data_IF_217000142742
#
_entry.id   IF_217000142742
#
_cell.length_a   1.000
_cell.length_b   1.000
_cell.length_c   1.000
_cell.angle_alpha   90.00
_cell.angle_beta   90.00
_cell.angle_gamma   90.00
#
_symmetry.space_group_name_H-M   'P 1'
#
loop_
_entity.id
_entity.type
_entity.pdbx_description
1 polymer ?
#
# COMPACT_ATOMS: atom_id res chain seq x y z
N UNK A 1 29.56 10.81 46.20
CA UNK A 1 30.81 9.30 45.32
C UNK A 1 29.42 7.86 45.43
N UNK A 2 28.95 8.00 44.50
CA UNK A 2 27.79 6.86 44.46
C UNK A 2 28.33 5.80 43.59
N UNK A 3 28.50 4.98 44.52
CA UNK A 3 28.87 3.73 44.25
C UNK A 3 28.00 2.97 42.79
N UNK A 4 28.51 2.69 42.11
CA UNK A 4 27.76 2.04 41.20
C UNK A 4 27.69 0.80 41.48
N UNK A 5 26.58 0.15 41.59
CA UNK A 5 26.57 -1.13 41.93
C UNK A 5 26.68 -1.85 40.55
N UNK A 6 27.79 -2.70 40.48
CA UNK A 6 28.21 -3.67 39.69
C UNK A 6 27.22 -4.63 39.92
N UNK A 7 26.13 -5.40 38.41
CA UNK A 7 25.71 -6.19 38.36
C UNK A 7 26.34 -7.52 39.05
N UNK A 8 25.96 -7.94 40.41
CA UNK A 8 26.86 -9.35 40.84
C UNK A 8 26.36 -10.03 39.78
N UNK A 9 27.47 -10.47 38.93
CA UNK A 9 27.71 -11.96 37.64
C UNK A 9 27.34 -12.66 39.19
N UNK A 10 26.20 -13.29 39.18
CA UNK A 10 26.43 -14.83 39.66
C UNK A 10 26.88 -15.62 38.85
N UNK A 11 27.36 -16.04 38.83
CA UNK A 11 28.56 -17.30 38.70
C UNK A 11 27.62 -18.77 38.45
N UNK A 12 26.42 -18.28 39.07
CA UNK A 12 25.17 -19.72 38.88
C UNK A 12 24.52 -19.24 37.99
N UNK A 13 24.61 -18.75 37.17
CA UNK A 13 23.32 -17.82 36.52
C UNK A 13 22.94 -19.09 35.23
N UNK A 14 22.55 -20.64 35.90
CA UNK A 14 21.88 -21.41 35.25
C UNK A 14 20.90 -20.96 33.76
N UNK A 15 21.44 -21.46 32.53
CA UNK A 15 20.88 -20.92 31.09
C UNK A 15 19.35 -21.02 30.88
N UNK A 16 18.96 -21.97 32.30
CA UNK A 16 17.46 -22.21 32.42
C UNK A 16 16.61 -21.42 33.55
N UNK A 17 17.78 -20.89 34.49
CA UNK A 17 16.99 -20.11 35.73
C UNK A 17 17.52 -19.00 35.64
N UNK A 18 18.15 -18.00 35.01
CA UNK A 18 18.57 -16.43 35.31
C UNK A 18 17.14 -15.90 36.01
N UNK A 19 17.82 -15.23 37.07
CA UNK A 19 16.53 -14.44 37.69
C UNK A 19 16.39 -12.99 36.91
N UNK A 20 17.07 -12.56 35.55
CA UNK A 20 16.91 -11.49 34.69
C UNK A 20 15.48 -12.48 33.74
N UNK A 21 15.56 -13.59 33.49
CA UNK A 21 14.72 -14.52 32.67
C UNK A 21 13.51 -15.06 33.42
N UNK A 22 13.46 -15.02 34.34
CA UNK A 22 12.43 -15.17 35.44
C UNK A 22 11.76 -14.22 35.90
N UNK A 23 11.84 -12.74 35.30
CA UNK A 23 11.34 -11.39 35.64
C UNK A 23 10.20 -11.27 34.91
N UNK A 24 9.36 -10.69 35.08
CA UNK A 24 8.74 -10.05 33.57
C UNK A 24 9.35 -8.60 33.53
N UNK A 25 9.13 -8.34 32.04
CA UNK A 25 9.17 -7.50 31.71
C UNK A 25 8.37 -6.03 31.72
N UNK A 26 8.38 -4.73 32.01
CA UNK A 26 7.55 -3.93 32.56
C UNK A 26 6.93 -3.26 31.12
N UNK A 27 5.48 -3.52 31.69
CA UNK A 27 4.68 -3.16 30.47
C UNK A 27 4.02 -2.07 30.15
N UNK A 28 4.01 -1.05 31.00
CA UNK A 28 3.17 0.05 31.19
C UNK A 28 4.50 1.08 31.92
N UNK A 29 5.12 0.69 33.08
CA UNK A 29 6.09 1.77 33.93
C UNK A 29 7.31 1.59 32.83
N UNK A 30 8.31 3.04 32.69
CA UNK A 30 9.20 2.87 32.14
C UNK A 30 10.23 2.19 33.49
N UNK A 31 11.47 1.35 32.93
CA UNK A 31 12.31 0.60 34.15
C UNK A 31 13.07 1.80 34.22
N UNK A 32 13.42 1.25 35.85
CA UNK A 32 14.30 2.03 36.86
C UNK A 32 15.54 1.93 37.27
N UNK A 33 15.92 0.79 36.83
CA UNK A 33 17.22 0.41 36.45
C UNK A 33 17.45 -0.43 34.84
N UNK A 34 18.74 -0.51 34.23
CA UNK A 34 19.25 -0.52 33.01
C UNK A 34 18.94 -2.34 33.28
N UNK A 35 19.00 -2.93 32.25
CA UNK A 35 19.53 -4.04 32.11
C UNK A 35 19.51 -4.49 30.56
N UNK A 36 20.73 -6.32 31.65
CA UNK A 36 21.57 -6.60 30.52
C UNK A 36 20.82 -6.66 28.81
N UNK A 37 21.68 -6.20 27.69
CA UNK A 37 21.04 -6.34 26.66
C UNK A 37 21.08 -7.46 25.68
N UNK A 38 21.65 -8.19 26.22
CA UNK A 38 21.30 -10.20 25.39
C UNK A 38 20.40 -10.37 26.27
N UNK A 39 19.67 -10.22 27.25
CA UNK A 39 18.22 -10.37 28.23
C UNK A 39 17.14 -9.73 27.40
N UNK A 40 17.28 -8.65 27.27
CA UNK A 40 16.11 -7.83 26.79
C UNK A 40 15.98 -8.12 25.17
N UNK A 41 17.16 -8.31 24.43
CA UNK A 41 17.31 -9.09 23.16
C UNK A 41 16.55 -10.33 22.99
N UNK A 42 16.89 -11.01 23.75
CA UNK A 42 16.20 -12.33 24.12
C UNK A 42 14.69 -12.34 24.10
N UNK A 43 14.36 -11.31 25.44
CA UNK A 43 12.86 -11.21 25.63
C UNK A 43 11.93 -10.78 24.68
N UNK A 44 12.33 -9.76 24.08
CA UNK A 44 11.73 -9.03 22.91
C UNK A 44 11.77 -9.95 21.73
N UNK A 45 13.01 -10.76 21.15
CA UNK A 45 13.34 -12.35 19.94
C UNK A 45 12.08 -13.04 20.78
N UNK A 46 11.94 -13.56 21.89
CA UNK A 46 10.76 -14.54 22.28
C UNK A 46 9.11 -14.19 21.90
N UNK A 47 8.89 -13.08 22.12
CA UNK A 47 7.78 -12.17 22.16
C UNK A 47 7.17 -12.09 20.66
N UNK A 48 8.32 -11.60 19.69
CA UNK A 48 7.91 -11.62 18.54
C UNK A 48 7.42 -12.98 17.75
N UNK A 49 8.41 -13.78 18.44
CA UNK A 49 7.87 -14.96 17.68
C UNK A 49 6.41 -15.44 17.63
N UNK A 50 5.52 -14.94 18.49
CA UNK A 50 4.09 -15.07 19.03
C UNK A 50 3.89 -14.19 17.55
N UNK A 51 3.75 -13.35 16.79
CA UNK A 51 3.58 -13.20 15.73
C UNK A 51 3.29 -13.89 14.57
N UNK A 52 2.24 -14.16 13.54
CA UNK A 52 2.20 -14.93 12.52
C UNK A 52 3.21 -14.98 11.38
N UNK A 53 3.22 -16.02 10.59
CA UNK A 53 4.25 -16.16 10.00
C UNK A 53 3.72 -14.95 8.78
N UNK A 54 4.87 -14.62 8.34
CA UNK A 54 4.16 -13.36 7.41
C UNK A 54 4.34 -13.97 5.69
N UNK A 55 4.40 -15.10 5.07
CA UNK A 55 4.69 -15.98 4.45
C UNK A 55 2.79 -16.18 4.49
N UNK A 56 2.63 -17.04 5.32
CA UNK A 56 1.01 -17.18 5.04
C UNK A 56 0.07 -15.86 5.67
N UNK A 57 0.53 -14.78 6.10
CA UNK A 57 -0.25 -13.82 5.79
C UNK A 57 -0.78 -12.99 4.33
N UNK A 58 -2.20 -13.16 3.80
CA UNK A 58 -2.68 -12.88 2.27
C UNK A 58 -3.22 -11.90 2.36
N UNK A 59 -3.18 -11.17 3.62
CA UNK A 59 -4.01 -10.02 3.69
C UNK A 59 -3.55 -8.65 2.75
N UNK A 60 -2.13 -8.88 3.54
CA UNK A 60 -0.92 -7.15 3.23
C UNK A 60 -0.49 -7.66 2.14
N UNK A 61 -0.64 -6.26 1.33
CA UNK A 61 -0.04 -5.77 0.07
C UNK A 61 1.53 -5.34 0.31
N UNK A 62 2.15 -5.32 1.43
CA UNK A 62 3.45 -5.10 1.81
C UNK A 62 4.44 -6.19 1.82
N UNK A 63 5.83 -5.93 1.08
CA UNK A 63 6.74 -7.37 0.63
C UNK A 63 7.35 -7.37 2.18
N UNK A 64 7.18 -8.96 2.03
CA UNK A 64 8.09 -9.43 3.51
C UNK A 64 9.56 -9.87 2.98
N UNK A 65 9.72 -10.68 1.75
CA UNK A 65 10.93 -10.99 0.93
C UNK A 65 11.35 -10.11 0.64
N UNK A 66 13.14 -10.08 1.21
CA UNK A 66 14.16 -9.41 1.10
C UNK A 66 15.49 -10.09 0.80
N UNK A 67 16.16 -10.08 -0.64
CA UNK A 67 17.45 -10.82 -0.57
C UNK A 67 18.24 -10.48 0.78
N UNK A 68 19.49 -11.27 0.64
CA UNK A 68 20.38 -10.61 2.03
C UNK A 68 21.49 -9.68 1.94
N UNK A 69 21.74 -9.50 0.54
CA UNK A 69 22.53 -8.22 0.25
C UNK A 69 21.67 -6.72 0.45
N UNK A 70 19.95 -6.85 0.40
CA UNK A 70 18.94 -5.82 0.88
C UNK A 70 19.26 -5.77 2.50
N UNK A 71 19.43 -7.35 3.55
CA UNK A 71 19.62 -6.46 4.85
C UNK A 71 20.86 -6.26 5.45
N UNK A 72 21.86 -6.74 4.62
CA UNK A 72 23.37 -5.93 4.68
C UNK A 72 23.20 -4.57 4.39
N UNK A 73 22.25 -3.96 3.28
CA UNK A 73 22.64 -2.38 2.79
C UNK A 73 21.53 -1.61 4.13
N UNK A 74 20.40 -2.21 4.52
CA UNK A 74 19.79 -1.93 5.47
C UNK A 74 20.66 -1.67 6.60
N UNK A 75 21.60 -2.53 7.22
CA UNK A 75 22.24 -2.64 8.34
C UNK A 75 23.17 -1.49 8.10
N UNK A 76 23.89 -1.18 7.27
CA UNK A 76 25.11 -0.44 6.69
C UNK A 76 24.18 0.92 6.58
N UNK A 77 22.95 1.12 6.65
CA UNK A 77 22.21 2.57 5.88
C UNK A 77 21.40 2.72 7.26
N UNK A 78 21.48 2.32 8.30
CA UNK A 78 20.84 2.68 9.74
C UNK A 78 21.06 4.17 10.07
N UNK A 79 21.70 4.92 9.76
CA UNK A 79 22.12 6.27 10.42
C UNK A 79 21.77 7.18 9.03
N UNK A 80 21.51 6.49 8.13
CA UNK A 80 21.08 7.43 6.75
C UNK A 80 19.84 7.70 7.07
N UNK A 81 19.78 9.46 7.34
CA UNK A 81 18.30 10.45 7.26
C UNK A 81 18.22 11.00 5.71
N UNK A 82 17.37 10.83 5.44
CA UNK A 82 16.91 11.78 4.42
C UNK A 82 16.80 12.94 4.00
N UNK A 83 16.67 14.10 5.15
CA UNK A 83 16.89 15.39 5.42
C UNK A 83 18.08 15.84 5.52
N UNK A 84 19.09 14.93 5.58
CA UNK A 84 20.55 15.43 5.99
C UNK A 84 21.32 15.87 5.05
N UNK A 85 20.89 15.62 3.43
CA UNK A 85 21.71 15.69 2.71
C UNK A 85 23.01 16.36 2.56
N UNK A 86 23.48 17.34 3.20
CA UNK A 86 24.69 18.02 3.45
C UNK A 86 25.32 16.64 4.19
N UNK A 87 25.00 15.87 5.14
CA UNK A 87 26.32 15.01 5.77
C UNK A 87 25.96 13.64 4.45
N UNK A 88 24.60 13.42 4.24
CA UNK A 88 24.60 12.19 3.26
C UNK A 88 24.10 12.37 1.50
N UNK A 89 24.84 13.12 1.16
CA UNK A 89 24.65 13.42 -0.37
C UNK A 89 24.58 12.26 -1.55
N UNK A 90 25.23 11.51 -0.98
CA UNK A 90 25.08 9.88 -2.05
C UNK A 90 23.92 9.63 -1.80
N UNK A 91 23.21 9.26 -0.32
CA UNK A 91 21.74 8.91 -0.13
C UNK A 91 20.93 10.11 -0.74
N UNK A 92 21.35 11.15 -0.44
CA UNK A 92 19.90 12.00 -1.70
C UNK A 92 20.42 12.06 -3.08
N UNK A 93 21.12 11.71 -3.73
CA UNK A 93 21.44 11.30 -5.32
C UNK A 93 21.26 9.84 -4.93
N UNK A 94 21.21 9.19 -4.38
CA UNK A 94 20.32 7.60 -4.93
C UNK A 94 18.60 8.09 -4.32
N UNK A 95 18.30 8.92 -3.62
CA UNK A 95 16.96 9.11 -4.00
C UNK A 95 16.60 10.20 -5.78
N UNK A 96 17.07 11.05 -6.09
CA UNK A 96 16.99 11.44 -7.26
C UNK A 96 17.12 10.69 -8.23
N UNK A 97 18.25 9.49 -8.40
CA UNK A 97 18.14 8.36 -9.46
C UNK A 97 16.79 7.25 -9.57
N UNK A 98 16.49 7.32 -8.22
CA UNK A 98 15.38 6.86 -8.48
C UNK A 98 13.75 7.45 -8.72
N UNK A 99 13.66 8.25 -8.67
CA UNK A 99 12.61 9.32 -9.04
C UNK A 99 12.71 9.48 -10.41
N UNK A 100 14.02 9.67 -11.15
CA UNK A 100 14.28 9.74 -12.32
C UNK A 100 14.38 7.90 -13.02
N UNK A 101 14.32 7.26 -12.43
CA UNK A 101 14.00 5.92 -13.26
C UNK A 101 12.50 5.59 -13.14
N UNK A 102 11.91 6.15 -11.96
CA UNK A 102 10.62 5.84 -11.92
C UNK A 102 9.86 7.28 -12.45
N UNK A 103 10.61 8.00 -13.29
CA UNK A 103 10.04 9.34 -14.07
C UNK A 103 10.00 8.64 -15.70
N UNK A 104 11.21 7.82 -15.67
CA UNK A 104 11.22 7.14 -17.41
C UNK A 104 10.47 5.91 -17.50
N UNK A 105 10.30 5.44 -16.22
CA UNK A 105 9.54 4.23 -16.14
C UNK A 105 8.04 4.43 -16.46
N UNK A 106 7.50 5.74 -15.59
CA UNK A 106 6.25 6.46 -15.97
C UNK A 106 5.81 7.20 -16.95
N UNK A 107 6.63 6.94 -18.16
CA UNK A 107 6.89 7.82 -19.15
C UNK A 107 6.80 9.32 -19.38
N UNK A 108 7.51 9.99 -18.36
CA UNK A 108 7.05 11.50 -17.98
C UNK A 108 7.97 12.29 -19.10
N UNK A 109 7.49 13.20 -19.84
CA UNK A 109 8.16 13.98 -20.60
C UNK A 109 9.58 14.56 -20.39
N UNK A 110 9.40 14.93 -19.04
CA UNK A 110 10.73 15.85 -18.40
C UNK A 110 11.56 14.67 -17.48
N UNK A 111 11.86 13.15 -17.60
CA UNK A 111 12.10 12.61 -17.05
C UNK A 111 13.47 12.63 -16.23
N UNK A 112 14.54 13.69 -16.65
CA UNK A 112 15.81 14.01 -16.74
C UNK A 112 15.89 15.48 -15.61
N UNK A 113 14.55 15.96 -15.70
CA UNK A 113 14.00 16.87 -14.99
C UNK A 113 13.21 17.19 -14.05
N UNK A 114 12.44 16.32 -13.89
CA UNK A 114 11.80 15.79 -13.21
C UNK A 114 11.57 15.90 -11.53
N UNK A 115 10.66 16.29 -10.71
CA UNK A 115 10.46 16.36 -9.73
C UNK A 115 9.59 15.45 -8.61
N UNK A 116 10.25 14.63 -7.63
CA UNK A 116 9.42 13.52 -6.95
C UNK A 116 10.33 13.79 -5.62
N UNK A 117 9.77 12.94 -5.24
CA UNK A 117 10.41 12.41 -3.59
C UNK A 117 9.94 10.97 -3.35
N UNK A 118 11.10 10.77 -2.36
CA UNK A 118 10.59 9.44 -1.55
C UNK A 118 9.72 10.03 -0.27
N UNK A 119 9.23 8.66 0.33
CA UNK A 119 8.11 9.07 1.36
C UNK A 119 8.54 7.52 2.19
N UNK A 120 7.63 7.57 3.16
CA UNK A 120 7.84 6.47 4.39
C UNK A 120 6.21 5.71 3.84
N UNK A 121 5.79 6.04 2.90
CA UNK A 121 4.93 5.12 2.43
C UNK A 121 3.82 5.30 1.39
N UNK A 122 2.58 5.16 0.25
CA UNK A 122 2.10 6.14 -0.48
C UNK A 122 1.22 6.22 -0.08
N UNK A 123 0.82 6.29 1.31
CA UNK A 123 -0.29 7.36 2.23
C UNK A 123 0.17 8.79 2.16
N UNK A 124 2.00 9.00 2.26
CA UNK A 124 2.24 10.00 2.31
C UNK A 124 2.59 11.03 0.82
N UNK A 125 2.61 9.56 0.14
CA UNK A 125 3.21 10.32 -1.45
C UNK A 125 1.34 10.62 -2.14
N UNK A 126 0.44 9.83 -1.49
CA UNK A 126 -0.93 10.34 -1.77
C UNK A 126 -0.96 11.75 -1.48
N UNK A 127 -1.08 12.29 -0.49
CA UNK A 127 -1.46 13.45 0.33
C UNK A 127 -0.56 14.22 -0.53
N UNK A 128 0.70 14.50 -0.69
CA UNK A 128 1.45 15.24 -1.37
C UNK A 128 0.77 15.37 -2.82
N UNK A 129 0.34 14.83 -3.50
CA UNK A 129 -0.21 14.63 -5.25
C UNK A 129 -1.10 15.41 -4.78
N UNK A 130 -2.45 14.80 -3.92
CA UNK A 130 -3.46 15.65 -3.39
C UNK A 130 -3.34 17.28 -2.65
N UNK A 131 -2.27 17.21 -2.43
CA UNK A 131 -2.06 18.81 -1.57
C UNK A 131 -1.98 19.82 -3.25
N UNK A 132 -0.73 18.99 -4.38
CA UNK A 132 -0.70 19.59 -5.57
C UNK A 132 -1.59 19.84 -5.97
N UNK A 133 -2.45 18.69 -6.37
CA UNK A 133 -3.96 19.16 -7.34
C UNK A 133 -4.66 20.47 -5.85
N UNK A 134 -4.36 20.06 -4.67
CA UNK A 134 -5.42 21.97 -4.36
C UNK A 134 -4.87 22.82 -4.36
N UNK A 135 -3.55 23.20 -4.17
CA UNK A 135 -2.97 24.21 -4.11
C UNK A 135 -2.59 24.94 -5.89
N UNK A 136 -3.11 23.83 -6.84
CA UNK A 136 -3.27 24.32 -7.87
C UNK A 136 -4.49 24.91 -8.42
N UNK A 137 -5.33 24.17 -8.13
CA UNK A 137 -7.21 24.57 -8.04
C UNK A 137 -7.24 25.85 -7.38
N UNK A 138 -6.27 25.96 -5.97
CA UNK A 138 -6.92 27.25 -5.13
C UNK A 138 -5.87 28.51 -6.01
N UNK A 139 -4.88 28.48 -6.72
CA UNK A 139 -3.74 29.29 -7.21
C UNK A 139 -4.23 29.77 -8.46
N UNK A 140 -4.89 28.87 -9.32
CA UNK A 140 -6.32 29.36 -10.52
C UNK A 140 -7.64 30.02 -9.74
N UNK A 141 -8.30 29.57 -9.20
CA UNK A 141 -9.10 30.23 -8.52
C UNK A 141 -9.30 31.73 -8.54
N UNK A 142 -7.77 32.03 -7.23
CA UNK A 142 -7.60 33.45 -6.84
C UNK A 142 -7.07 34.50 -7.77
N UNK A 143 -6.54 33.77 -9.04
CA UNK A 143 -6.07 34.37 -10.24
C UNK A 143 -7.27 34.86 -10.83
N UNK A 144 -8.75 33.82 -11.06
CA UNK A 144 -10.26 34.41 -11.76
C UNK A 144 -10.65 34.77 -10.73
N UNK A 145 -10.24 35.27 -9.36
CA UNK A 145 -10.93 36.36 -8.41
C UNK A 145 -12.24 35.19 -8.16
N UNK A 146 -12.47 34.18 -8.25
CA UNK A 146 -13.67 33.25 -7.31
C UNK A 146 -12.82 32.91 -6.28
N UNK A 147 -14.20 32.55 -5.18
CA UNK A 147 -13.99 31.59 -4.46
C UNK A 147 -13.38 30.59 -3.96
N UNK A 148 -12.28 30.12 -3.19
CA UNK A 148 -11.35 29.14 -2.36
C UNK A 148 -12.04 28.13 -1.77
N UNK A 149 -13.19 28.40 -1.48
CA UNK A 149 -13.50 27.30 -0.56
C UNK A 149 -14.42 26.22 -1.15
N UNK A 150 -14.58 24.84 -0.02
CA UNK A 150 -14.92 23.72 -0.99
C UNK A 150 -14.87 23.33 -1.94
N UNK A 151 -13.32 22.89 -1.45
CA UNK A 151 -12.47 22.38 -2.80
C UNK A 151 -12.87 20.83 -2.31
N UNK A 152 -13.52 19.96 -3.21
CA UNK A 152 -14.03 18.70 -4.04
C UNK A 152 -12.92 17.54 -5.06
N UNK A 153 -13.03 16.50 -4.34
CA UNK A 153 -12.48 15.37 -5.18
C UNK A 153 -12.93 14.15 -5.84
N UNK A 154 -12.70 13.79 -6.70
CA UNK A 154 -13.53 12.61 -6.91
C UNK A 154 -12.16 11.34 -7.37
N UNK A 155 -13.17 10.03 -6.66
CA UNK A 155 -12.40 9.17 -6.85
C UNK A 155 -13.56 8.00 -7.04
N UNK A 156 -13.51 6.73 -6.76
CA UNK A 156 -13.72 5.49 -6.72
C UNK A 156 -13.53 4.96 -5.17
N UNK A 157 -13.43 3.72 -5.03
CA UNK A 157 -13.62 2.77 -3.93
C UNK A 157 -11.67 2.94 -3.44
N UNK A 158 -11.92 3.90 -3.02
CA UNK A 158 -10.43 4.38 -2.01
C UNK A 158 -10.02 4.03 -1.13
N UNK A 159 -8.43 3.56 -0.76
CA UNK A 159 -7.79 3.41 0.56
C UNK A 159 -7.71 4.69 1.33
N UNK A 160 -7.68 4.32 2.62
CA UNK A 160 -7.85 5.26 3.76
C UNK A 160 -7.27 6.67 4.04
N UNK A 161 -6.11 5.92 3.01
CA UNK A 161 -5.15 7.65 2.80
C UNK A 161 -5.93 8.48 2.34
N UNK A 162 -7.00 8.29 1.40
CA UNK A 162 -7.78 9.30 0.83
C UNK A 162 -8.88 10.41 1.87
N UNK A 163 -9.45 8.98 2.62
CA UNK A 163 -10.38 9.61 3.10
C UNK A 163 -9.65 10.67 4.71
N UNK A 164 -8.49 10.19 4.99
CA UNK A 164 -7.35 11.35 5.83
C UNK A 164 -7.01 12.23 4.94
N UNK A 165 -6.66 12.55 3.97
CA UNK A 165 -6.33 13.48 3.12
C UNK A 165 -7.80 14.31 3.11
N UNK A 166 -8.78 14.18 2.53
CA UNK A 166 -9.74 14.72 2.60
C UNK A 166 -10.18 15.77 4.01
N UNK A 167 -9.87 14.97 4.89
CA UNK A 167 -10.39 15.39 6.12
C UNK A 167 -9.26 16.20 7.09
N UNK A 168 -7.87 15.65 6.87
CA UNK A 168 -6.89 16.25 7.42
C UNK A 168 -6.70 17.71 6.26
N UNK A 169 -6.76 18.26 5.26
CA UNK A 169 -6.90 19.40 4.56
C UNK A 169 -8.23 19.68 4.08
N UNK A 170 -9.24 19.13 4.76
CA UNK A 170 -10.40 19.99 4.39
C UNK A 170 -11.19 19.88 2.99
N UNK A 171 -10.84 19.19 2.09
CA UNK A 171 -11.30 18.74 0.88
C UNK A 171 -12.75 17.77 1.31
N UNK A 172 -13.56 18.11 0.30
CA UNK A 172 -15.27 17.18 0.43
C UNK A 172 -14.32 15.79 -0.91
N UNK A 173 -14.67 14.64 -0.17
CA UNK A 173 -14.55 13.35 -1.02
C UNK A 173 -15.53 13.03 -1.56
N UNK A 174 -15.51 13.37 -3.05
CA UNK A 174 -16.75 12.66 -3.98
C UNK A 174 -16.03 11.06 -4.24
N UNK A 175 -17.18 10.46 -3.25
CA UNK A 175 -16.51 8.81 -3.75
C UNK A 175 -17.48 8.40 -4.77
N UNK A 176 -17.31 7.98 -5.99
CA UNK A 176 -18.19 7.21 -7.07
C UNK A 176 -19.12 6.20 -6.48
N UNK A 177 -20.52 6.10 -5.95
CA UNK A 177 -20.67 4.77 -5.15
C UNK A 177 -21.06 3.77 -6.12
N UNK A 178 -20.73 2.44 -5.52
CA UNK A 178 -20.56 0.92 -6.25
C UNK A 178 -22.59 0.82 -6.25
N UNK A 179 -22.49 0.02 -7.58
CA UNK A 179 -24.12 -0.32 -7.88
C UNK A 179 -24.17 -1.86 -8.85
N UNK A 180 -24.82 -2.24 -8.36
CA UNK A 180 -24.95 -3.61 -9.27
C UNK A 180 -23.22 -4.77 -9.02
N UNK A 181 -22.89 -4.94 -10.34
CA UNK A 181 -21.58 -5.59 -10.94
C UNK A 181 -20.56 -4.54 -10.78
N UNK A 182 -20.82 -3.40 -10.88
CA UNK A 182 -20.25 -2.05 -11.14
C UNK A 182 -18.91 -2.05 -9.85
N UNK A 183 -17.89 -2.06 -9.43
CA UNK A 183 -17.43 -2.28 -8.04
C UNK A 183 -16.32 -1.65 -8.32
N UNK A 184 -16.17 -0.35 -9.45
CA UNK A 184 -15.31 0.63 -9.38
C UNK A 184 -15.76 1.97 -10.49
N UNK A 185 -15.11 2.63 -10.01
CA UNK A 185 -15.45 4.43 -10.89
C UNK A 185 -15.13 4.01 -12.01
N UNK A 186 -16.22 4.19 -13.24
CA UNK A 186 -16.32 4.59 -14.80
C UNK A 186 -16.19 5.61 -14.70
N UNK A 187 -15.53 6.14 -16.34
CA UNK A 187 -15.81 7.38 -16.56
C UNK A 187 -17.05 8.13 -16.71
N UNK A 188 -18.37 7.90 -16.82
CA UNK A 188 -19.68 8.28 -16.67
C UNK A 188 -19.72 8.20 -15.43
N UNK A 189 -19.53 7.87 -14.39
CA UNK A 189 -20.23 7.62 -13.07
C UNK A 189 -19.21 8.65 -12.66
N UNK A 190 -18.14 9.33 -12.51
CA UNK A 190 -17.24 10.18 -12.32
C UNK A 190 -17.61 11.26 -12.72
N UNK A 191 -17.93 11.69 -14.24
CA UNK A 191 -18.34 13.26 -14.66
C UNK A 191 -19.79 13.20 -13.93
N UNK A 192 -20.78 12.45 -13.27
CA UNK A 192 -21.52 13.35 -12.71
C UNK A 192 -21.50 13.25 -11.12
N UNK A 193 -20.19 13.40 -10.96
CA UNK A 193 -19.44 14.10 -9.20
C UNK A 193 -18.71 15.50 -9.60
N UNK A 194 -18.16 16.10 -10.78
CA UNK A 194 -17.62 17.12 -11.24
C UNK A 194 -18.23 18.60 -11.15
N UNK A 195 -17.82 19.22 -10.38
CA UNK A 195 -17.98 20.93 -10.51
C UNK A 195 -16.36 21.64 -10.62
N UNK A 196 -17.14 22.44 -10.51
CA UNK A 196 -16.03 23.82 -10.84
C UNK A 196 -14.84 24.09 -9.32
N UNK A 197 -15.37 23.15 -7.94
CA UNK A 197 -14.48 23.15 -7.09
C UNK A 197 -13.84 22.29 -7.03
N UNK A 198 -14.08 20.85 -8.52
CA UNK A 198 -12.94 20.00 -8.31
C UNK A 198 -11.62 20.12 -8.46
N UNK A 199 -10.94 19.80 -7.88
CA UNK A 199 -9.30 19.87 -7.32
C UNK A 199 -8.61 19.05 -8.42
N UNK A 200 -9.49 17.42 -7.93
CA UNK A 200 -8.78 16.56 -9.28
C UNK A 200 -9.73 15.33 -9.17
N UNK A 201 -9.51 14.50 -10.24
CA UNK A 201 -9.86 12.73 -10.05
C UNK A 201 -8.55 11.95 -10.00
N UNK A 202 -9.08 10.89 -8.68
CA UNK A 202 -8.03 9.92 -8.61
C UNK A 202 -8.45 8.61 -9.04
N UNK A 203 -7.97 7.88 -10.11
CA UNK A 203 -8.51 6.73 -10.03
C UNK A 203 -7.27 6.15 -10.10
N UNK A 204 -7.58 4.90 -9.23
CA UNK A 204 -6.77 3.90 -8.48
C UNK A 204 -6.50 2.64 -9.40
N UNK A 205 -5.19 2.67 -9.46
CA UNK A 205 -4.33 1.10 -10.41
C UNK A 205 -4.20 -0.08 -9.40
N UNK A 206 -5.23 -1.04 -9.29
CA UNK A 206 -4.91 -1.41 -8.53
C UNK A 206 -6.19 -1.76 -7.08
N UNK A 207 -7.03 -0.97 -6.85
CA UNK A 207 -8.47 -1.07 -6.03
C UNK A 207 -8.03 -1.72 -4.90
N UNK A 208 -8.12 -1.19 -3.37
CA UNK A 208 -7.43 -2.17 -2.39
C UNK A 208 -8.89 -3.37 -2.35
N UNK A 209 -10.03 -3.06 -2.58
CA UNK A 209 -10.64 -4.10 -2.24
C UNK A 209 -11.23 -5.23 -3.56
N UNK A 210 -11.03 -4.92 -4.41
CA UNK A 210 -11.12 -5.90 -5.76
C UNK A 210 -9.86 -6.47 -6.53
N UNK A 211 -8.91 -5.08 -6.39
CA UNK A 211 -7.52 -5.37 -6.85
C UNK A 211 -7.68 -5.10 -8.26
N UNK A 212 -8.43 -4.58 -8.86
CA UNK A 212 -9.03 -4.57 -10.32
C UNK A 212 -8.14 -3.18 -10.56
N UNK A 213 -7.62 -2.59 -11.76
CA UNK A 213 -7.17 -1.41 -12.38
C UNK A 213 -8.61 -1.01 -12.54
N UNK A 214 -8.56 0.74 -12.24
CA UNK A 214 -9.81 1.92 -12.76
C UNK A 214 -9.36 2.09 -14.12
N UNK A 215 -10.21 2.31 -14.93
CA UNK A 215 -10.23 2.97 -16.43
C UNK A 215 -9.41 4.31 -16.89
N UNK A 216 -8.64 4.32 -16.23
CA UNK A 216 -7.63 5.68 -16.03
C UNK A 216 -7.75 5.96 -17.53
N UNK A 217 -7.48 5.33 -18.88
CA UNK A 217 -7.70 6.37 -19.81
C UNK A 217 -8.94 6.84 -20.16
N UNK A 218 -10.09 5.70 -19.95
CA UNK A 218 -11.69 6.57 -20.49
C UNK A 218 -11.59 7.38 -19.61
N UNK A 219 -11.30 7.56 -18.13
CA UNK A 219 -11.41 8.42 -17.58
C UNK A 219 -10.59 9.58 -17.68
N UNK A 220 -9.79 9.32 -18.11
CA UNK A 220 -8.93 10.72 -19.12
C UNK A 220 -9.48 11.23 -19.86
N UNK A 221 -10.02 10.52 -21.08
CA UNK A 221 -10.33 10.92 -22.52
C UNK A 221 -11.85 11.74 -22.08
N UNK A 222 -12.70 11.13 -21.36
CA UNK A 222 -14.31 11.72 -20.38
C UNK A 222 -13.48 13.30 -20.26
N UNK A 223 -13.14 13.02 -19.43
CA UNK A 223 -12.09 15.03 -18.43
C UNK A 223 -11.96 15.64 -20.05
N UNK A 224 -11.54 15.23 -21.40
CA UNK A 224 -11.03 16.19 -22.39
C UNK A 224 -12.10 16.46 -23.16
N UNK A 225 -12.95 15.05 -23.42
CA UNK A 225 -14.63 15.61 -24.08
C UNK A 225 -15.67 16.73 -22.97
N UNK A 226 -15.31 16.43 -21.62
CA UNK A 226 -15.74 17.85 -20.53
C UNK A 226 -15.21 19.21 -20.53
N UNK A 227 -13.73 19.04 -21.04
CA UNK A 227 -12.79 20.26 -21.06
C UNK A 227 -13.59 21.11 -22.50
N UNK A 228 -13.73 20.36 -23.54
CA UNK A 228 -14.20 21.03 -24.84
C UNK A 228 -15.64 21.25 -24.68
N UNK A 229 -16.19 20.90 -24.14
CA UNK A 229 -17.77 20.80 -23.60
C UNK A 229 -17.76 22.54 -22.87
N UNK A 230 -16.72 22.60 -21.70
CA UNK A 230 -17.71 23.04 -20.84
C UNK A 230 -16.28 24.12 -20.06
N UNK A 231 -15.40 24.01 -20.74
CA UNK A 231 -13.81 24.58 -20.48
C UNK A 231 -13.36 24.24 -18.93
N UNK A 232 -13.85 23.15 -18.54
CA UNK A 232 -13.79 23.01 -16.90
C UNK A 232 -12.48 21.99 -17.42
N UNK A 233 -11.13 22.47 -16.68
CA UNK A 233 -10.12 22.05 -17.03
C UNK A 233 -9.49 21.27 -15.51
N UNK A 234 -10.07 19.60 -15.59
CA UNK A 234 -9.73 18.99 -14.30
C UNK A 234 -9.01 17.83 -14.62
N UNK A 235 -7.55 18.39 -13.45
CA UNK A 235 -6.34 17.19 -13.85
C UNK A 235 -6.81 16.05 -13.06
N UNK A 236 -5.66 14.52 -12.92
CA UNK A 236 -5.89 13.83 -12.59
C UNK A 236 -3.97 13.21 -11.58
N UNK A 237 -4.51 12.75 -10.91
CA UNK A 237 -3.75 12.03 -9.55
C UNK A 237 -3.91 10.42 -9.68
N UNK A 238 -2.99 9.84 -10.03
CA UNK A 238 -3.09 8.30 -10.24
C UNK A 238 -2.57 7.55 -8.70
N UNK A 239 -3.69 7.16 -8.07
CA UNK A 239 -3.02 6.30 -7.21
C UNK A 239 -2.58 5.10 -7.51
N UNK A 240 -1.59 4.90 -7.95
CA UNK A 240 -0.77 4.00 -8.41
C UNK A 240 0.32 2.93 -7.32
N UNK A 241 -0.27 2.98 -6.06
CA UNK A 241 0.11 2.09 -4.79
C UNK A 241 0.84 0.96 -4.83
N UNK A 242 -0.07 -0.03 -5.54
CA UNK A 242 -0.19 -1.19 -6.01
C UNK A 242 0.44 -1.30 -7.89
N UNK A 243 -0.13 -0.84 -8.37
CA UNK A 243 0.01 -0.87 -9.67
C UNK A 243 1.28 -0.43 -10.45
N UNK A 244 1.53 0.19 -9.64
CA UNK A 244 2.83 1.45 -10.73
C UNK A 244 3.96 0.70 -10.51
N UNK A 245 4.27 -0.63 -10.16
CA UNK A 245 5.54 -1.26 -10.33
C UNK A 245 5.21 -2.76 -10.75
N UNK A 246 3.71 -2.55 -11.45
CA UNK A 246 3.44 -4.11 -11.83
C UNK A 246 2.70 -3.76 -13.19
N UNK A 247 1.99 -3.05 -13.86
CA UNK A 247 1.47 -2.41 -14.81
C UNK A 247 2.85 -2.26 -15.93
N UNK A 248 3.65 -0.91 -15.75
CA UNK A 248 5.44 -1.16 -17.12
C UNK A 248 5.37 -2.22 -16.77
N UNK A 249 5.53 -3.11 -15.91
CA UNK A 249 6.69 -4.67 -16.48
C UNK A 249 5.58 -5.25 -17.52
N UNK A 250 4.06 -5.94 -16.65
CA UNK A 250 4.03 -6.90 -16.84
C UNK A 250 2.58 -6.34 -18.07
N UNK A 251 2.07 -5.56 -18.27
CA UNK A 251 1.02 -4.81 -19.35
C UNK A 251 1.45 -3.39 -19.87
N UNK A 252 2.61 -3.59 -20.57
CA UNK A 252 3.41 -2.14 -21.20
C UNK A 252 2.24 -0.99 -22.10
N UNK A 253 1.19 -2.21 -22.50
CA UNK A 253 0.44 -1.59 -23.47
C UNK A 253 -0.58 -0.62 -22.90
N UNK A 254 -0.48 -0.84 -21.75
CA UNK A 254 -1.88 0.04 -20.68
C UNK A 254 -1.73 1.69 -20.44
N UNK A 255 -2.32 2.22 -20.81
CA UNK A 255 -1.95 4.02 -20.78
C UNK A 255 -2.96 4.31 -19.87
N UNK A 256 -2.23 4.66 -18.82
CA UNK A 256 -2.73 4.79 -17.33
C UNK A 256 -1.54 6.06 -16.42
N UNK A 257 -0.38 5.96 -17.28
CA UNK A 257 0.67 7.29 -16.43
C UNK A 257 1.14 8.20 -17.48
N UNK A 258 1.83 9.17 -17.23
CA UNK A 258 2.50 10.55 -17.67
C UNK A 258 2.10 10.55 -19.89
N UNK A 259 1.70 9.25 -20.15
CA UNK A 259 1.15 9.51 -21.60
C UNK A 259 -0.08 9.80 -21.65
N UNK A 260 -0.57 10.49 -20.54
CA UNK A 260 -2.04 10.29 -20.79
C UNK A 260 -1.73 12.15 -19.96
N UNK A 261 -1.91 13.02 -20.53
CA UNK A 261 -1.77 14.66 -20.26
C UNK A 261 -2.20 14.88 -18.97
N UNK A 262 -3.40 14.64 -18.78
CA UNK A 262 -4.07 15.00 -17.79
C UNK A 262 -3.35 14.41 -16.47
N UNK A 263 -2.42 13.53 -16.30
CA UNK A 263 -2.62 12.41 -14.82
C UNK A 263 -1.04 13.81 -15.02
N UNK A 264 -1.42 14.60 -13.70
CA UNK A 264 -0.60 15.64 -13.29
C UNK A 264 0.66 15.06 -12.16
N UNK A 265 0.16 13.87 -11.45
CA UNK A 265 0.65 13.43 -10.31
C UNK A 265 0.98 11.74 -10.45
N UNK A 266 1.92 10.69 -10.04
CA UNK A 266 1.63 9.42 -9.72
C UNK A 266 2.23 9.20 -8.18
N UNK A 267 1.56 8.42 -7.46
CA UNK A 267 1.94 7.74 -6.47
C UNK A 267 2.30 6.27 -6.40
N UNK A 268 3.38 5.66 -5.94
CA UNK A 268 3.93 3.93 -5.60
C UNK A 268 4.03 3.65 -4.33
N UNK A 269 3.88 2.62 -4.30
CA UNK A 269 4.53 1.75 -3.00
C UNK A 269 5.64 1.28 -2.92
N UNK A 270 6.77 1.46 -2.60
CA UNK A 270 8.44 1.09 -3.28
C UNK A 270 8.39 -0.62 -1.99
N UNK A 271 7.59 -0.76 -1.22
CA UNK A 271 7.43 -1.81 0.10
C UNK A 271 6.07 -2.76 -0.48
N UNK A 272 5.97 -2.31 -1.83
CA UNK A 272 4.46 -3.50 -2.30
C UNK A 272 5.23 -4.05 -3.28
N UNK A 273 4.70 -3.75 -3.92
CA UNK A 273 4.82 -4.37 -5.87
C UNK A 273 6.79 -4.00 -6.12
N UNK A 274 7.14 -2.80 -5.28
CA UNK A 274 8.53 -2.59 -5.92
C UNK A 274 9.29 -2.99 -5.11
N UNK A 275 8.76 -4.03 -4.40
CA UNK A 275 9.97 -5.12 -3.53
C UNK A 275 11.22 -4.53 -2.86
N UNK A 276 10.74 -3.12 -1.90
CA UNK A 276 11.85 -2.83 -1.01
C UNK A 276 11.05 -3.20 0.53
N UNK A 277 12.02 -3.09 1.21
CA UNK A 277 11.27 -3.81 2.60
C UNK A 277 10.28 -2.39 2.85
N UNK A 278 9.47 -2.94 4.05
CA UNK A 278 8.74 -1.23 4.60
C UNK A 278 8.96 -0.56 4.96
N UNK A 279 8.90 1.05 4.49
CA UNK A 279 8.59 2.17 4.63
C UNK A 279 9.15 3.04 3.49
N UNK A 280 8.66 2.35 1.94
CA UNK A 280 9.30 2.86 1.07
C UNK A 280 7.96 3.73 0.35
N UNK A 281 7.79 4.81 -0.07
CA UNK A 281 6.74 5.28 -1.02
C UNK A 281 7.11 6.36 -2.32
N UNK A 282 7.11 6.43 -3.11
CA UNK A 282 7.23 7.27 -4.38
C UNK A 282 6.14 8.17 -4.36
N UNK A 283 6.59 9.71 -5.23
CA UNK A 283 5.43 10.67 -5.95
C UNK A 283 5.94 11.27 -6.38
N UNK A 284 5.98 11.50 -7.81
CA UNK A 284 6.89 11.71 -8.83
C UNK A 284 5.48 12.75 -9.50
N UNK A 285 5.58 14.18 -10.05
CA UNK A 285 4.96 14.74 -10.54
C UNK A 285 5.51 14.89 -12.85
N UNK A 286 4.41 15.24 -13.47
CA UNK A 286 4.66 15.06 -14.39
C UNK A 286 5.90 15.91 -14.78
N UNK A 287 5.52 17.40 -14.54
CA UNK A 287 6.38 18.53 -14.86
C UNK A 287 6.68 19.43 -13.31
N UNK A 288 7.46 20.25 -13.72
CA UNK A 288 7.92 20.63 -12.12
C UNK A 288 6.83 21.81 -11.73
N UNK A 289 5.83 22.06 -12.90
CA UNK A 289 5.14 23.38 -12.52
C UNK A 289 3.68 22.06 -12.07
N UNK A 290 3.56 21.37 -11.87
CA UNK A 290 2.35 20.49 -11.51
C UNK A 290 3.01 20.19 -9.82
N UNK A 291 4.13 20.43 -9.26
CA UNK A 291 4.24 21.31 -8.04
C UNK A 291 4.39 22.44 -7.47
N UNK A 292 3.52 22.83 -7.01
CA UNK A 292 3.32 24.44 -6.30
C UNK A 292 4.42 24.97 -5.85
N UNK A 293 5.37 26.06 -5.93
CA UNK A 293 6.27 26.73 -5.01
C UNK A 293 5.47 26.59 -4.13
N UNK A 294 4.56 26.95 -3.35
CA UNK A 294 4.10 27.13 -1.88
C UNK A 294 4.17 26.03 -1.32
N UNK A 295 4.55 24.60 -1.68
CA UNK A 295 4.35 23.38 -1.21
C UNK A 295 5.90 22.86 -0.94
N UNK A 296 6.86 24.00 -1.35
CA UNK A 296 8.57 23.98 -1.45
C UNK A 296 8.92 24.54 -0.04
N UNK A 297 9.64 24.06 0.78
CA UNK A 297 9.82 24.61 1.95
C UNK A 297 11.60 24.53 2.12
N UNK A 298 11.87 25.83 2.25
CA UNK A 298 13.89 25.93 2.50
C UNK A 298 14.19 25.64 3.69
N UNK A 299 15.18 24.60 3.90
CA UNK A 299 16.42 24.88 5.13
C UNK A 299 17.43 25.25 4.78
N UNK A 300 17.79 25.88 6.07
CA UNK A 300 19.16 26.37 6.16
C UNK A 300 19.91 25.98 7.13
N UNK A 301 19.39 25.47 8.24
CA UNK A 301 20.09 25.00 9.52
C UNK A 301 20.79 23.74 9.38
N UNK A 302 20.60 23.20 8.36
CA UNK A 302 21.48 21.48 8.11
C UNK A 302 22.37 21.73 7.53
N UNK A 303 23.24 23.09 7.35
CA UNK A 303 24.54 23.23 6.47
C UNK A 303 24.39 23.29 4.88
N UNK A 304 23.07 23.97 4.40
CA UNK A 304 23.00 24.73 3.19
C UNK A 304 21.11 25.15 3.20
N UNK A 305 21.07 25.53 2.13
CA UNK A 305 19.19 25.80 1.44
C UNK A 305 19.19 24.37 0.92
N UNK A 306 18.44 23.92 1.33
CA UNK A 306 17.77 22.33 1.19
C UNK A 306 16.27 22.67 1.05
N UNK A 307 15.66 22.57 -0.38
CA UNK A 307 14.75 22.90 -0.67
C UNK A 307 13.49 20.69 -0.07
N UNK A 308 12.66 21.04 0.52
CA UNK A 308 11.78 20.00 0.90
C UNK A 308 10.66 20.23 0.84
N UNK A 309 9.75 19.23 0.24
CA UNK A 309 8.20 19.27 0.07
C UNK A 309 7.52 17.65 0.69
N UNK A 310 8.17 16.88 1.09
CA UNK A 310 8.18 15.61 2.31
C UNK A 310 7.48 16.33 3.22
N UNK A 311 6.46 15.58 3.47
CA UNK A 311 5.48 15.39 5.12
C UNK A 311 6.43 15.27 6.08
N UNK A 312 6.56 14.65 6.24
CA UNK A 312 7.72 13.96 7.06
C UNK A 312 9.30 14.55 6.86
N UNK A 313 9.97 15.16 8.35
CA UNK A 313 11.34 15.82 7.88
C UNK A 313 12.38 14.81 7.88
N UNK A 314 12.53 14.40 9.47
CA UNK A 314 13.21 13.29 9.24
C UNK A 314 13.03 11.78 9.28
N UNK A 315 13.68 11.34 8.00
CA UNK A 315 12.81 9.73 7.40
C UNK A 315 14.26 8.76 7.11
N UNK A 316 14.27 7.70 7.50
CA UNK A 316 15.20 6.45 7.23
C UNK A 316 15.61 6.24 5.57
N UNK A 317 16.81 6.51 5.64
CA UNK A 317 17.32 6.25 4.14
C UNK A 317 17.78 5.12 3.70
N UNK A 318 17.75 3.63 4.44
CA UNK A 318 18.08 2.55 3.90
C UNK A 318 17.11 1.71 3.18
N UNK A 319 15.85 2.17 3.57
CA UNK A 319 14.55 1.86 2.13
C UNK A 319 14.88 2.34 0.89
N UNK A 320 15.78 3.61 0.69
CA UNK A 320 15.66 4.23 -0.50
C UNK A 320 17.07 3.32 -1.21
N UNK A 321 18.06 2.46 -0.34
CA UNK A 321 18.82 2.41 -1.01
C UNK A 321 18.66 1.05 -1.80
N UNK A 322 17.66 0.43 -0.74
CA UNK A 322 17.05 -1.25 -0.95
C UNK A 322 16.48 -0.90 -1.99
N UNK A 323 15.48 0.12 -2.41
CA UNK A 323 14.89 0.22 -3.26
C UNK A 323 15.77 0.35 -4.67
N UNK A 324 16.62 1.18 -4.63
CA UNK A 324 17.71 1.28 -5.56
C UNK A 324 18.75 0.20 -5.69
N UNK A 325 19.00 -0.84 -4.76
CA UNK A 325 19.57 -1.72 -5.35
C UNK A 325 18.56 -2.53 -5.86
N UNK A 326 17.16 -2.43 -6.06
CA UNK A 326 16.40 -3.23 -6.67
C UNK A 326 15.57 -3.35 -8.00
N UNK A 327 15.78 -1.84 -8.03
CA UNK A 327 16.01 -1.44 -9.77
C UNK A 327 17.38 -1.81 -10.26
N UNK A 328 18.56 -1.60 -9.34
CA UNK A 328 19.60 -2.03 -10.63
C UNK A 328 19.77 -3.75 -10.53
N UNK A 329 19.41 -4.13 -9.55
CA UNK A 329 19.81 -5.81 -9.74
C UNK A 329 18.67 -6.53 -10.61
N UNK A 330 17.29 -6.09 -10.70
CA UNK A 330 16.30 -6.64 -11.54
C UNK A 330 15.98 -5.97 -12.66
N UNK A 331 16.02 -5.08 -12.67
CA UNK A 331 16.04 -4.30 -14.17
C UNK A 331 14.43 -4.48 -14.83
N UNK A 332 13.84 -4.01 -15.43
CA UNK A 332 12.98 -4.35 -16.26
C UNK A 332 12.55 -6.07 -16.44
N UNK A 333 13.24 -7.09 -16.73
CA UNK A 333 13.21 -8.48 -17.17
C UNK A 333 13.02 -8.91 -15.55
N UNK A 334 13.59 -8.54 -14.46
CA UNK A 334 13.60 -9.28 -13.79
C UNK A 334 12.45 -9.17 -12.43
N UNK A 335 11.70 -7.79 -12.72
CA UNK A 335 10.62 -7.43 -12.27
C UNK A 335 9.62 -8.16 -13.08
N UNK A 336 9.37 -7.98 -14.40
CA UNK A 336 8.56 -8.76 -15.29
C UNK A 336 8.88 -10.20 -14.53
N UNK A 337 9.63 -11.01 -14.63
CA UNK A 337 9.56 -12.50 -14.49
C UNK A 337 9.34 -12.87 -12.77
N UNK A 338 9.80 -11.48 -11.63
CA UNK A 338 9.26 -11.87 -10.44
C UNK A 338 7.41 -11.35 -10.86
N UNK A 339 7.36 -10.60 -10.78
CA UNK A 339 5.55 -10.51 -11.28
C UNK A 339 4.36 -11.22 -11.66
N UNK A 340 5.19 -11.67 -12.92
CA UNK A 340 4.30 -12.37 -13.97
C UNK A 340 4.08 -14.35 -12.84
N UNK A 341 5.55 -14.75 -12.61
CA UNK A 341 5.29 -15.55 -11.45
C UNK A 341 4.26 -15.44 -9.98
N UNK A 342 3.89 -14.01 -9.54
CA UNK A 342 2.91 -14.07 -8.96
C UNK A 342 1.58 -13.95 -9.61
N UNK A 343 1.79 -13.40 -10.74
CA UNK A 343 0.02 -14.00 -11.77
C UNK A 343 -0.32 -14.91 -11.51
N UNK A 344 0.45 -15.80 -12.39
CA UNK A 344 0.25 -17.29 -13.07
C UNK A 344 -0.01 -17.99 -11.18
N UNK A 345 0.65 -17.53 -10.31
CA UNK A 345 0.36 -18.23 -9.20
C UNK A 345 -1.43 -17.98 -8.59
N UNK A 346 -1.65 -16.36 -8.61
CA UNK A 346 -2.99 -16.07 -8.58
C UNK A 346 -3.93 -16.50 -9.29
N UNK A 347 -3.72 -16.99 -10.21
CA UNK A 347 -4.47 -17.30 -11.89
C UNK A 347 -4.95 -18.84 -11.17
N UNK A 348 -3.99 -19.64 -11.50
CA UNK A 348 -3.64 -20.21 -10.64
C UNK A 348 -5.20 -21.00 -9.16
N UNK A 349 -4.41 -20.32 -8.17
CA UNK A 349 -5.57 -20.11 -7.01
C UNK A 349 -6.69 -19.72 -7.51
N UNK A 350 -7.05 -18.77 -8.55
CA UNK A 350 -8.43 -18.62 -8.65
C UNK A 350 -9.09 -19.69 -9.34
N UNK A 351 -8.38 -20.17 -10.19
CA UNK A 351 -8.99 -21.87 -10.97
C UNK A 351 -9.38 -22.73 -9.89
N UNK A 352 -8.39 -22.84 -9.10
CA UNK A 352 -8.96 -24.12 -7.57
C UNK A 352 -9.74 -23.72 -7.01
N UNK A 353 -9.91 -22.19 -6.19
CA UNK A 353 -11.17 -22.03 -5.85
C UNK A 353 -12.24 -22.04 -6.69
N UNK A 354 -12.58 -21.60 -7.69
CA UNK A 354 -13.76 -21.59 -8.44
C UNK A 354 -14.15 -22.90 -8.58
N UNK A 355 -13.20 -24.13 -9.15
CA UNK A 355 -13.63 -25.77 -8.94
C UNK A 355 -13.89 -26.16 -7.44
N UNK A 356 -13.66 -25.60 -6.37
CA UNK A 356 -14.58 -26.13 -5.46
C UNK A 356 -15.75 -26.25 -5.09
N UNK A 357 -16.37 -25.02 -5.49
CA UNK A 357 -18.29 -24.58 -5.92
C UNK A 357 -18.59 -23.68 -5.52
N UNK A 358 -18.66 -23.13 -3.93
CA UNK A 358 -19.59 -22.72 -3.47
C UNK A 358 -19.53 -20.92 -4.10
N UNK A 359 -18.03 -20.89 -4.88
CA UNK A 359 -17.92 -19.45 -4.74
C UNK A 359 -17.45 -19.22 -5.91
N UNK A 360 -17.77 -17.72 -6.27
CA UNK A 360 -17.77 -17.02 -7.58
C UNK A 360 -16.77 -15.90 -7.37
N UNK A 361 -15.75 -15.81 -8.61
CA UNK A 361 -14.93 -15.17 -8.93
C UNK A 361 -15.15 -13.85 -9.22
N UNK A 362 -14.35 -12.80 -8.72
CA UNK A 362 -14.98 -11.09 -8.72
C UNK A 362 -13.74 -10.55 -9.49
N UNK A 363 -12.66 -11.33 -9.36
CA UNK A 363 -11.29 -11.19 -9.79
C UNK A 363 -10.45 -12.52 -10.09
N UNK A 364 -9.90 -12.02 -10.86
CA UNK A 364 -8.95 -13.71 -11.29
C UNK A 364 -7.84 -13.68 -11.31
N UNK A 365 -6.78 -12.19 -10.93
CA UNK A 365 -5.37 -12.22 -10.91
C UNK A 365 -5.13 -11.84 -12.39
N UNK A 366 -5.41 -11.12 -13.70
CA UNK A 366 -5.74 -11.14 -14.96
C UNK A 366 -4.54 -9.90 -14.89
N UNK A 367 -3.79 -9.99 -15.29
CA UNK A 367 -1.95 -9.43 -15.11
C UNK A 367 -2.86 -7.65 -16.37
N UNK A 368 -3.82 -7.68 -16.91
CA UNK A 368 -3.99 -6.29 -17.79
C UNK A 368 -5.43 -5.97 -17.40
N UNK A 369 -5.82 -6.76 -16.28
CA UNK A 369 -7.47 -5.69 -15.54
C UNK A 369 -6.93 -5.55 -14.08
N UNK A 370 -5.84 -5.72 -13.34
CA UNK A 370 -5.22 -5.46 -11.85
C UNK A 370 -3.79 -5.92 -11.57
N UNK A 371 -3.96 -6.20 -10.38
CA UNK A 371 -2.76 -6.70 -9.66
C UNK A 371 -2.57 -8.13 -9.29
N UNK A 372 -1.50 -8.58 -9.54
CA UNK A 372 -1.58 -10.45 -8.66
C UNK A 372 -2.17 -10.54 -7.40
N UNK A 373 -3.45 -10.82 -7.61
CA UNK A 373 -4.57 -11.03 -6.82
C UNK A 373 -5.95 -11.58 -7.07
N UNK A 374 -6.92 -12.53 -6.33
CA UNK A 374 -7.62 -12.83 -6.45
C UNK A 374 -9.24 -12.48 -5.48
N UNK A 375 -10.18 -12.16 -5.75
CA UNK A 375 -10.97 -12.00 -4.87
C UNK A 375 -12.17 -12.64 -5.60
N UNK A 376 -13.23 -12.55 -4.19
CA UNK A 376 -14.40 -14.00 -4.56
C UNK A 376 -15.67 -13.72 -3.39
N UNK A 377 -16.75 -14.09 -3.88
CA UNK A 377 -17.64 -13.64 -2.88
C UNK A 377 -18.58 -15.62 -2.58
N UNK A 378 -19.36 -15.63 -2.14
CA UNK A 378 -20.62 -16.79 -1.77
C UNK A 378 -21.06 -16.64 -2.76
N UNK A 379 -21.57 -17.90 -3.69
CA UNK A 379 -22.65 -17.98 -4.56
C UNK A 379 -24.23 -17.46 -4.18
N UNK A 380 -25.19 -16.72 -4.72
CA UNK A 380 -25.93 -16.20 -3.69
C UNK A 380 -26.93 -17.42 -3.32
N UNK A 381 -26.84 -19.08 -3.53
CA UNK A 381 -27.42 -19.98 -2.86
C UNK A 381 -26.67 -20.46 -2.28
N UNK A 382 -25.26 -20.23 -1.91
CA UNK A 382 -24.82 -20.94 -0.52
C UNK A 382 -24.43 -19.25 0.74
N UNK A 383 -24.91 -18.07 0.46
CA UNK A 383 -24.99 -16.92 1.48
C UNK A 383 -25.76 -17.45 2.93
N UNK A 384 -26.89 -18.72 2.47
CA UNK A 384 -27.14 -19.25 3.71
C UNK A 384 -27.18 -20.11 3.63
N UNK A 385 -25.90 -20.98 3.67
CA UNK A 385 -25.60 -22.41 3.22
C UNK A 385 -25.06 -22.63 5.21
N UNK A 386 -24.70 -21.70 6.37
CA UNK A 386 -24.46 -22.56 7.31
C UNK A 386 -23.40 -22.28 8.09
N UNK A 387 -22.66 -21.11 6.78
CA UNK A 387 -21.54 -20.46 7.20
C UNK A 387 -21.09 -19.46 6.46
N UNK A 388 -20.46 -18.59 7.09
CA UNK A 388 -19.94 -16.59 6.09
C UNK A 388 -18.51 -17.06 5.82
N UNK A 389 -18.44 -16.15 4.95
CA UNK A 389 -16.85 -16.07 4.71
C UNK A 389 -16.09 -15.40 5.57
N UNK A 390 -17.04 -14.87 6.75
CA UNK A 390 -15.92 -14.60 8.02
C UNK A 390 -15.64 -15.96 9.01
N UNK A 391 -16.78 -16.89 8.76
CA UNK A 391 -15.88 -18.22 9.25
C UNK A 391 -15.57 -18.92 9.07
N UNK A 392 -15.01 -18.83 7.51
CA UNK A 392 -14.25 -19.43 6.67
C UNK A 392 -13.09 -18.92 7.09
N UNK A 393 -12.65 -17.13 7.19
CA UNK A 393 -11.54 -16.72 7.76
C UNK A 393 -11.09 -17.31 8.81
N UNK A 394 -11.80 -17.22 9.78
CA UNK A 394 -11.67 -17.67 11.27
C UNK A 394 -10.93 -19.06 11.32
N UNK A 395 -11.55 -20.04 10.61
CA UNK A 395 -10.95 -21.37 10.77
C UNK A 395 -9.58 -21.56 10.22
N UNK A 396 -9.60 -20.78 8.49
CA UNK A 396 -8.33 -20.71 8.33
C UNK A 396 -6.89 -20.33 9.08
N UNK A 397 -7.08 -19.10 9.65
CA UNK A 397 -6.10 -19.00 10.88
C UNK A 397 -5.84 -19.80 11.69
N UNK A 398 -6.63 -21.23 11.90
CA UNK A 398 -5.72 -22.32 12.96
C UNK A 398 -4.87 -22.80 12.32
N UNK A 399 -4.48 -22.48 11.11
CA UNK A 399 -3.65 -22.77 10.45
C UNK A 399 -2.71 -21.91 10.11
N UNK A 400 -2.88 -20.98 10.38
CA UNK A 400 -1.94 -19.46 10.14
C UNK A 400 -2.36 -19.20 9.16
N UNK A 401 -3.03 -19.50 8.36
CA UNK A 401 -3.40 -18.26 6.81
C UNK A 401 -4.10 -17.49 7.52
N UNK A 402 -3.88 -16.53 6.96
CA UNK A 402 -4.30 -14.87 7.00
C UNK A 402 -5.13 -14.74 5.73
N UNK A 403 -6.23 -15.10 5.47
CA UNK A 403 -7.23 -14.39 4.22
C UNK A 403 -8.42 -13.89 4.72
N UNK A 404 -8.48 -12.24 4.40
CA UNK A 404 -9.39 -11.27 5.07
C UNK A 404 -10.80 -11.68 4.26
N UNK A 405 -12.36 -11.56 5.40
CA UNK A 405 -13.15 -11.80 4.90
C UNK A 405 -13.81 -9.78 5.18
N UNK A 406 -14.24 -9.32 4.30
CA UNK A 406 -14.71 -7.97 4.75
C UNK A 406 -15.89 -7.49 3.47
N UNK A 407 -17.09 -6.89 4.02
CA UNK A 407 -17.68 -6.13 3.27
C UNK A 407 -17.38 -5.10 2.26
N UNK A 408 -17.96 -5.02 0.68
CA UNK A 408 -17.48 -3.99 -0.27
C UNK A 408 -17.90 -2.63 0.16
N UNK A 409 -17.14 -1.37 0.25
CA UNK A 409 -17.73 -0.10 0.49
C UNK A 409 -19.38 -0.08 0.13
N UNK A 410 -19.77 1.46 0.21
CA UNK A 410 -20.81 1.98 0.51
C UNK A 410 -21.81 1.38 -0.45
N UNK A 411 -22.81 1.31 -0.59
CA UNK A 411 -23.99 0.81 -1.45
C UNK A 411 -23.85 -0.61 -1.83
N UNK A 412 -22.49 -1.29 -1.61
CA UNK A 412 -22.14 -2.84 -1.42
C UNK A 412 -22.22 -3.30 -0.53
N UNK A 413 -22.29 -2.66 0.98
CA UNK A 413 -22.11 -3.25 2.21
C UNK A 413 -22.71 -4.56 2.25
N UNK A 414 -23.69 -5.17 1.46
CA UNK A 414 -24.04 -6.59 1.36
C UNK A 414 -23.54 -7.82 0.84
N UNK A 415 -22.47 -7.34 -0.19
CA UNK A 415 -21.47 -8.48 -0.26
C UNK A 415 -19.88 -8.14 0.38
N UNK A 416 -20.30 -9.35 0.83
CA UNK A 416 -19.31 -9.75 1.69
C UNK A 416 -18.11 -10.46 0.65
N UNK A 417 -16.56 -10.23 0.59
CA UNK A 417 -16.03 -10.69 -0.24
C UNK A 417 -14.62 -11.56 0.50
N UNK A 418 -13.99 -12.14 -0.26
CA UNK A 418 -12.21 -12.78 0.59
C UNK A 418 -11.15 -12.83 -0.79
N UNK A 419 -10.71 -12.01 -0.17
CA UNK A 419 -9.37 -11.71 -0.98
C UNK A 419 -7.60 -12.27 -0.80
N UNK A 420 -7.58 -12.63 -1.30
CA UNK A 420 -5.50 -13.14 -1.58
C UNK A 420 -4.69 -12.26 -2.31
N UNK A 421 -4.22 -12.07 -1.59
CA UNK A 421 -2.54 -11.30 -2.49
C UNK A 421 -1.57 -11.68 -2.34
N UNK A 422 -1.10 -12.32 -3.95
CA UNK A 422 0.35 -13.04 -4.19
C UNK A 422 1.29 -12.36 -4.37
N UNK A 423 2.00 -12.61 -3.44
CA UNK A 423 3.35 -11.26 -3.54
C UNK A 423 4.86 -12.25 -3.75
N UNK A 424 5.96 -11.40 -4.08
CA UNK A 424 7.13 -12.96 -4.31
C UNK A 424 7.02 -13.69 -2.93
N UNK A 425 7.65 -14.88 -2.89
CA UNK A 425 7.73 -15.79 -1.99
C UNK A 425 6.29 -16.09 -2.11
N UNK A 426 5.48 -16.48 -2.49
CA UNK A 426 4.18 -17.09 -2.55
C UNK A 426 4.38 -18.40 -3.61
N UNK A 427 5.23 -19.57 -3.31
CA UNK A 427 5.55 -20.51 -3.96
C UNK A 427 4.39 -21.53 -5.06
N UNK A 428 4.09 -22.43 -5.83
CA UNK A 428 2.88 -22.78 -5.96
C UNK A 428 2.91 -24.07 -4.67
N UNK A 429 3.74 -24.90 -4.47
CA UNK A 429 3.56 -25.92 -3.17
C UNK A 429 2.69 -25.08 -2.06
N UNK A 430 3.37 -23.67 -1.90
CA UNK A 430 2.23 -23.23 -0.45
C UNK A 430 0.92 -22.46 -0.90
N UNK A 431 0.64 -22.14 -1.96
CA UNK A 431 -0.33 -21.86 -2.92
C UNK A 431 -1.39 -23.67 -2.68
N UNK A 432 -0.12 -24.80 -3.20
CA UNK A 432 -0.98 -26.16 -3.14
C UNK A 432 -2.01 -26.34 -1.88
N UNK A 433 -0.67 -26.26 -0.45
CA UNK A 433 -1.12 -26.14 0.38
C UNK A 433 -2.34 -25.39 0.85
N UNK A 434 -2.71 -24.13 0.95
CA UNK A 434 -3.62 -23.57 0.89
C UNK A 434 -4.93 -24.10 0.56
N UNK A 435 -4.71 -24.36 -0.72
CA UNK A 435 -5.88 -25.16 -1.13
C UNK A 435 -6.49 -26.40 -0.60
N UNK A 436 -5.87 -27.31 -0.10
CA UNK A 436 -5.81 -28.40 0.46
C UNK A 436 -6.30 -27.82 2.05
N UNK A 437 -5.89 -26.91 2.73
CA UNK A 437 -6.59 -26.20 3.55
C UNK A 437 -8.01 -25.94 3.83
N UNK A 438 -7.95 -25.32 2.65
CA UNK A 438 -9.28 -24.42 2.08
C UNK A 438 -10.44 -25.83 1.38
N UNK A 439 -10.31 -26.53 1.33
CA UNK A 439 -10.95 -27.59 1.13
C UNK A 439 -11.32 -28.62 2.05
N UNK A 440 -10.28 -28.95 3.14
CA UNK A 440 -10.18 -29.21 4.11
C UNK A 440 -11.56 -28.33 5.33
N UNK A 441 -11.34 -27.29 5.35
CA UNK A 441 -12.53 -26.50 6.17
C UNK A 441 -13.34 -26.00 5.88
N UNK A 442 -13.37 -25.55 4.80
CA UNK A 442 -15.19 -26.04 4.22
C UNK A 442 -15.70 -27.55 4.09
N UNK A 443 -14.92 -28.51 4.24
CA UNK A 443 -15.60 -30.04 4.22
C UNK A 443 -16.11 -30.43 5.66
N UNK A 444 -15.13 -29.76 6.61
CA UNK A 444 -15.48 -29.52 8.28
C UNK A 444 -16.76 -28.62 8.80
N UNK A 445 -17.01 -27.04 8.18
CA UNK A 445 -18.03 -26.39 8.19
C UNK A 445 -19.06 -26.96 7.64
N UNK A 446 -19.38 -27.70 6.47
CA UNK A 446 -20.01 -28.62 5.96
C UNK A 446 -20.92 -29.45 6.68
N UNK A 447 -20.37 -30.50 7.25
CA UNK A 447 -20.38 -31.66 8.45
C UNK A 447 -20.73 -31.01 9.63
N UNK A 448 -20.33 -29.63 10.03
CA UNK A 448 -20.48 -29.33 11.51
C UNK A 448 -21.03 -27.42 11.16
N UNK A 449 -21.89 -27.31 10.56
CA UNK A 449 -22.62 -25.76 10.59
C UNK A 449 -22.49 -24.71 11.81
N UNK A 450 -21.61 -23.94 11.90
CA UNK A 450 -21.90 -22.86 13.12
C UNK A 450 -23.18 -22.35 13.36
N UNK A 451 -23.19 -22.29 14.86
CA UNK A 451 -24.42 -22.30 15.55
C UNK A 451 -25.03 -21.10 15.52
N UNK A 452 -24.05 -20.17 15.17
CA UNK A 452 -23.68 -18.76 15.41
C UNK A 452 -22.60 -18.46 14.38
N UNK A 453 -22.97 -17.47 13.13
CA UNK A 453 -22.09 -16.98 12.32
C UNK A 453 -21.13 -15.72 12.93
N UNK A 454 -20.39 -15.50 12.16
CA UNK A 454 -18.93 -15.17 12.50
C UNK A 454 -20.02 -13.26 11.92
N UNK A 455 -19.84 -12.04 12.38
CA UNK A 455 -19.95 -10.89 11.59
C UNK A 455 -18.50 -10.25 11.65
N UNK A 456 -18.54 -9.17 10.76
CA UNK A 456 -17.44 -8.52 10.41
C UNK A 456 -16.79 -7.97 11.92
N UNK A 457 -17.71 -7.23 12.62
CA UNK A 457 -17.07 -7.30 14.17
C UNK A 457 -16.53 -8.35 14.82
N UNK A 458 -17.08 -9.47 14.86
CA UNK A 458 -16.55 -10.30 15.27
C UNK A 458 -14.92 -10.93 15.20
N UNK A 459 -15.01 -10.94 13.85
CA UNK A 459 -14.46 -11.58 12.73
C UNK A 459 -12.72 -10.82 12.73
N UNK A 460 -12.65 -9.97 14.08
CA UNK A 460 -11.57 -8.59 13.76
C UNK A 460 -10.68 -9.26 15.37
N UNK A 461 -9.08 -9.84 14.40
CA UNK A 461 -8.69 -10.48 15.71
C UNK A 461 -7.39 -9.95 16.71
N UNK A 462 -7.96 -8.49 16.60
CA UNK A 462 -7.13 -7.42 17.20
C UNK A 462 -7.96 -6.06 17.98
N UNK A 463 -8.67 -5.45 19.01
CA UNK A 463 -8.97 -4.67 19.29
C UNK A 463 -8.13 -3.67 20.16
N UNK A 464 -7.76 -2.87 19.33
CA UNK A 464 -7.29 -1.33 19.89
C UNK A 464 -8.64 -0.70 20.66
N UNK A 465 -8.31 -1.27 22.09
CA UNK A 465 -9.15 -0.75 22.92
C UNK A 465 -8.93 0.16 23.39
#
# INVERSE_FOLDING_TARGET
MTMLNKPVENDNDDVYASVELSTSLPKTAFPVQESNPRNVFHAIHDELMLDGNSRQNLATFCQTWVDDEIRQLMDLSIDKNMIDKDEYPQTAEIEQRCVNMLADLWHSPAATDTLGCSTIGSSEAAMLGGLALKWRWRKRRELEGKSTDKPNMVCGPVQICWHKFARYFDVELREVPLDGDRLMMTAEEALKYIDENTIGVVPTLGITFTCQYEPVKEIHDALDDLFERTGLDIPMHVDAASGGFLAPFCAPEIDWDFRLPRVKSINASGHKFGLAPLGAGWVVWREKQDLPEELIFNVNYLGGNMPTFALNFSRPGGQIVAQYYNFLRLGREGYRKIHMACYNTAQYLAREIAAIGPFEIIFDGSHKNGIPALTWALKPEHRNGGYTLYDLADRLRSRGWQVPAYSMPTHREDLVVQRILVRHGMSTDLAELLIADLKRTLDALEKNPVTHSLTAEEAGGFNHA
#
